data_IF_405078661629
#
_entry.id   IF_405078661629
#
_cell.length_a   1.000
_cell.length_b   1.000
_cell.length_c   1.000
_cell.angle_alpha   90.00
_cell.angle_beta   90.00
_cell.angle_gamma   90.00
#
_symmetry.space_group_name_H-M   'P 1'
#
loop_
_entity.id
_entity.type
_entity.pdbx_description
1 polymer ?
#
# COMPACT_ATOMS: atom_id res chain seq x y z
N UNK A 1 -30.21 -3.11 -1.55
CA UNK A 1 -29.35 -4.67 -1.90
C UNK A 1 -28.77 -4.43 -3.19
N UNK A 2 -28.06 -2.89 -3.54
CA UNK A 2 -26.96 -3.19 -4.58
C UNK A 2 -25.62 -1.87 -3.56
N UNK A 3 -24.11 -2.78 -4.13
CA UNK A 3 -23.14 -2.30 -3.27
C UNK A 3 -23.01 -0.65 -3.53
N UNK A 4 -22.33 0.33 -3.24
CA UNK A 4 -22.16 1.60 -3.90
C UNK A 4 -21.61 1.35 -4.92
N UNK A 5 -20.41 -0.31 -5.52
CA UNK A 5 -19.99 -0.39 -7.00
C UNK A 5 -21.32 -0.86 -7.73
N UNK A 6 -22.46 -0.43 -7.94
CA UNK A 6 -23.19 -1.27 -8.28
C UNK A 6 -24.11 -2.60 -8.48
N UNK A 7 -22.76 -3.43 -7.86
CA UNK A 7 -22.96 -4.83 -7.74
C UNK A 7 -24.00 -5.04 -7.04
N UNK A 8 -24.75 -6.41 -6.99
CA UNK A 8 -25.69 -6.69 -5.48
C UNK A 8 -24.74 -7.38 -4.62
N UNK A 9 -25.37 -6.68 -3.71
CA UNK A 9 -24.74 -7.46 -2.09
C UNK A 9 -24.81 -8.90 -1.95
N UNK A 10 -24.09 -9.63 -1.55
CA UNK A 10 -24.10 -11.34 -1.67
C UNK A 10 -25.18 -11.17 0.04
N UNK A 11 -26.20 -12.12 0.20
CA UNK A 11 -26.55 -12.39 1.46
C UNK A 11 -25.48 -13.78 2.06
N UNK A 12 -25.20 -14.09 2.95
CA UNK A 12 -24.24 -14.94 3.55
C UNK A 12 -24.86 -15.34 5.22
N UNK A 13 -24.98 -16.54 5.60
CA UNK A 13 -25.34 -17.13 6.92
C UNK A 13 -24.61 -17.23 7.64
N UNK A 14 -24.26 -16.67 8.49
CA UNK A 14 -23.40 -17.68 9.99
C UNK A 14 -24.08 -18.69 10.57
N UNK A 15 -22.87 -20.08 10.41
CA UNK A 15 -23.25 -20.77 10.76
C UNK A 15 -21.78 -21.09 12.05
N UNK A 16 -21.45 -20.59 12.71
CA UNK A 16 -20.70 -20.41 13.71
C UNK A 16 -21.62 -20.74 15.02
N UNK A 17 -21.50 -21.23 16.04
CA UNK A 17 -22.44 -21.43 17.13
C UNK A 17 -22.09 -20.36 18.42
N UNK A 18 -21.56 -19.19 17.75
CA UNK A 18 -21.69 -17.71 18.80
C UNK A 18 -23.03 -16.98 17.67
N UNK A 19 -23.00 -17.08 16.74
CA UNK A 19 -24.21 -16.50 15.73
C UNK A 19 -24.37 -17.66 14.75
N UNK A 20 -25.18 -18.27 14.80
CA UNK A 20 -26.08 -19.39 14.16
C UNK A 20 -27.38 -18.65 13.96
N UNK A 21 -27.11 -18.48 12.31
CA UNK A 21 -28.60 -18.68 11.62
C UNK A 21 -28.20 -16.88 11.49
N UNK A 22 -27.65 -16.28 11.13
CA UNK A 22 -27.76 -14.72 11.52
C UNK A 22 -27.21 -14.24 9.71
N UNK A 23 -27.83 -13.91 8.73
CA UNK A 23 -27.94 -13.36 7.58
C UNK A 23 -27.34 -11.85 7.79
N UNK A 24 -26.26 -11.76 6.56
CA UNK A 24 -25.20 -10.47 6.68
C UNK A 24 -25.23 -10.16 5.46
N UNK A 25 -25.31 -9.16 4.83
CA UNK A 25 -25.40 -8.67 3.60
C UNK A 25 -23.12 -8.67 3.62
N UNK A 26 -22.85 -9.45 2.63
CA UNK A 26 -21.33 -8.80 2.20
C UNK A 26 -21.30 -8.23 0.69
N UNK A 27 -20.38 -7.51 0.55
CA UNK A 27 -20.05 -6.85 -0.36
C UNK A 27 -19.10 -8.04 -1.31
N UNK A 28 -19.06 -7.88 -2.66
CA UNK A 28 -17.92 -8.86 -3.30
C UNK A 28 -16.59 -8.31 -3.14
N UNK A 29 -15.39 -9.23 -3.22
CA UNK A 29 -14.04 -8.95 -2.12
C UNK A 29 -13.78 -8.35 -3.79
N UNK A 30 -13.63 -6.71 -3.10
CA UNK A 30 -13.01 -5.52 -3.76
C UNK A 30 -14.10 -5.15 -4.87
N UNK A 31 -14.59 -3.70 -4.61
CA UNK A 31 -15.00 -2.87 -5.28
C UNK A 31 -14.51 -2.76 -6.98
N UNK A 32 -14.90 -2.58 -8.21
CA UNK A 32 -14.44 -2.87 -9.42
C UNK A 32 -13.10 -1.38 -9.70
N UNK A 33 -14.13 -0.15 -8.51
CA UNK A 33 -13.36 1.05 -9.03
C UNK A 33 -11.77 0.47 -7.74
N UNK A 34 -12.11 -0.02 -6.84
CA UNK A 34 -10.61 -0.23 -6.02
C UNK A 34 -9.94 -1.33 -6.98
N UNK A 35 -10.35 -2.15 -7.53
CA UNK A 35 -9.58 -3.26 -8.71
C UNK A 35 -8.43 -2.10 -9.93
N UNK A 36 -9.67 -0.86 -10.03
CA UNK A 36 -8.65 -0.10 -10.96
C UNK A 36 -7.65 0.94 -10.64
N UNK A 37 -8.00 1.30 -9.26
CA UNK A 37 -7.52 2.79 -8.65
C UNK A 37 -5.97 1.84 -7.85
N UNK A 38 -6.33 0.50 -6.74
CA UNK A 38 -5.39 0.27 -6.15
C UNK A 38 -4.12 -0.37 -7.04
N UNK A 39 -4.16 -0.89 -7.98
CA UNK A 39 -2.40 -1.34 -8.81
C UNK A 39 -2.08 0.09 -9.35
N UNK A 40 -2.51 1.16 -9.58
CA UNK A 40 -2.18 2.36 -9.97
C UNK A 40 -1.48 2.70 -8.66
N UNK A 41 -2.01 2.66 -7.77
CA UNK A 41 -1.57 3.37 -6.60
C UNK A 41 0.00 2.84 -6.25
N UNK A 42 -0.39 1.38 -6.24
CA UNK A 42 0.83 0.68 -5.85
C UNK A 42 2.39 0.64 -6.65
N UNK A 43 1.92 1.10 -7.74
CA UNK A 43 3.15 1.58 -8.84
C UNK A 43 3.33 2.89 -8.63
N UNK A 44 2.72 3.59 -7.91
CA UNK A 44 3.36 4.92 -7.18
C UNK A 44 3.74 5.14 -6.57
N UNK A 45 3.69 3.80 -5.63
CA UNK A 45 4.57 4.14 -4.59
C UNK A 45 5.41 3.81 -4.72
N UNK A 46 6.12 2.49 -5.30
CA UNK A 46 6.79 1.66 -5.95
C UNK A 46 8.19 2.56 -5.97
N UNK A 47 7.09 3.49 -7.51
CA UNK A 47 8.38 4.21 -8.09
C UNK A 47 9.23 5.62 -7.45
N UNK A 48 7.88 5.67 -6.22
CA UNK A 48 8.74 7.23 -5.11
C UNK A 48 9.98 6.34 -4.28
N UNK A 49 8.99 4.81 -3.83
CA UNK A 49 10.42 4.54 -3.15
C UNK A 49 11.50 3.94 -3.61
N UNK A 50 11.85 3.99 -4.76
CA UNK A 50 12.63 3.31 -5.52
C UNK A 50 14.02 4.69 -5.67
N UNK A 51 13.00 5.94 -6.24
CA UNK A 51 13.56 7.48 -6.07
C UNK A 51 13.72 7.80 -4.56
N UNK A 52 13.07 7.70 -4.02
CA UNK A 52 13.78 8.28 -2.32
C UNK A 52 15.17 7.01 -1.97
N UNK A 53 14.96 6.20 -2.39
CA UNK A 53 16.14 4.85 -2.00
C UNK A 53 17.92 5.81 -2.97
N UNK A 54 17.50 5.54 -3.99
CA UNK A 54 18.53 6.47 -4.95
C UNK A 54 19.13 7.67 -4.20
N UNK A 55 17.64 8.95 -3.80
CA UNK A 55 18.57 9.99 -3.68
C UNK A 55 19.27 9.88 -2.04
N UNK A 56 18.56 8.55 -1.06
CA UNK A 56 19.11 8.93 0.43
C UNK A 56 20.62 7.96 -0.05
N UNK A 57 20.74 7.16 -0.89
CA UNK A 57 21.72 6.48 -1.53
C UNK A 57 23.25 7.88 -1.97
N UNK A 58 22.61 9.31 -2.83
CA UNK A 58 23.60 9.87 -3.01
C UNK A 58 23.62 10.48 -2.11
N UNK A 59 23.18 11.19 -0.90
CA UNK A 59 22.86 12.45 -0.20
C UNK A 59 24.46 11.04 1.27
N UNK A 60 23.63 9.59 1.37
CA UNK A 60 24.74 8.97 2.00
C UNK A 60 26.25 9.55 1.44
N UNK A 61 26.66 8.80 0.22
CA UNK A 61 27.98 8.98 -0.53
C UNK A 61 28.49 10.39 -0.44
N UNK A 62 27.91 11.59 -0.82
CA UNK A 62 28.41 12.67 -0.54
C UNK A 62 28.50 13.09 0.80
N UNK A 63 27.99 12.23 1.79
CA UNK A 63 28.48 12.97 3.42
C UNK A 63 29.70 12.07 3.42
N UNK A 64 29.81 10.81 3.46
CA UNK A 64 31.09 9.90 3.14
C UNK A 64 32.29 10.86 2.58
N UNK A 65 32.04 11.34 1.33
CA UNK A 65 32.94 11.79 0.56
C UNK A 65 33.38 13.54 1.49
N UNK A 66 32.54 14.17 1.79
CA UNK A 66 32.55 15.05 3.17
C UNK A 66 33.59 14.60 4.16
N UNK A 67 33.13 13.71 4.73
CA UNK A 67 33.95 13.07 5.65
C UNK A 67 35.60 12.52 5.53
N UNK A 68 35.40 12.05 4.36
CA UNK A 68 37.05 11.56 4.14
C UNK A 68 37.86 12.92 3.62
N UNK A 69 37.40 14.11 2.63
CA UNK A 69 38.01 15.32 2.68
C UNK A 69 38.48 15.64 3.93
N UNK A 70 37.59 16.07 4.79
CA UNK A 70 37.92 17.12 6.07
C UNK A 70 39.03 15.96 6.52
N UNK A 71 39.10 14.67 6.77
CA UNK A 71 40.01 13.85 7.78
C UNK A 71 40.94 13.81 6.89
N UNK A 72 41.21 14.36 6.09
CA UNK A 72 42.57 14.42 5.08
C UNK A 72 42.89 16.11 5.48
N UNK A 73 42.02 16.82 5.46
CA UNK A 73 42.38 18.37 6.35
C UNK A 73 42.72 18.51 7.29
N UNK A 74 41.96 17.66 8.16
CA UNK A 74 42.04 17.79 9.61
C UNK A 74 43.35 16.69 10.27
N UNK A 75 44.03 16.04 9.43
CA UNK A 75 45.24 15.24 9.68
C UNK A 75 46.45 16.04 8.84
#
# INVERSE_FOLDING_TARGET
MHCYCGRIAQLKTSWTSDNPGRRFQTYPSICARATAIIPGLLRRFKARDEEIHGLKKRTRMMGAMLVFLLCRVLR
#
